data_IF_613706801974
#
_entry.id   IF_613706801974
#
_cell.length_a   1.000
_cell.length_b   1.000
_cell.length_c   1.000
_cell.angle_alpha   90.00
_cell.angle_beta   90.00
_cell.angle_gamma   90.00
#
_symmetry.space_group_name_H-M   'P 1'
#
loop_
_entity.id
_entity.type
_entity.pdbx_description
1 polymer ?
#
# COMPACT_ATOMS: atom_id res chain seq x y z
N UNK A 1 3.80 30.21 -13.47
CA UNK A 1 5.17 29.13 -14.33
C UNK A 1 5.75 28.74 -12.99
N UNK A 2 6.88 29.71 -12.48
CA UNK A 2 7.45 29.14 -11.61
C UNK A 2 7.25 28.71 -9.99
N UNK A 3 6.05 29.07 -9.56
CA UNK A 3 5.38 28.58 -8.88
C UNK A 3 4.66 27.26 -8.38
N UNK A 4 4.55 26.96 -9.76
CA UNK A 4 3.32 25.65 -10.26
C UNK A 4 4.49 24.61 -10.04
N UNK A 5 5.72 25.21 -10.80
CA UNK A 5 6.85 24.15 -10.80
C UNK A 5 7.28 23.43 -9.20
N UNK A 6 7.62 24.88 -8.80
CA UNK A 6 7.87 24.32 -7.33
C UNK A 6 6.73 23.90 -6.43
N UNK A 7 5.74 24.10 -6.66
CA UNK A 7 4.26 22.94 -5.73
C UNK A 7 4.54 22.02 -6.44
N UNK A 8 4.87 21.47 -7.77
CA UNK A 8 4.67 20.16 -8.15
C UNK A 8 5.70 19.43 -7.12
N UNK A 9 7.09 19.85 -7.28
CA UNK A 9 8.35 19.05 -6.79
C UNK A 9 8.03 18.86 -5.33
N UNK A 10 7.39 19.70 -4.67
CA UNK A 10 6.88 19.38 -3.20
C UNK A 10 6.23 18.81 -3.09
N UNK A 11 4.81 18.44 -4.22
CA UNK A 11 3.98 17.02 -4.03
C UNK A 11 4.34 16.35 -3.97
N UNK A 12 5.10 16.08 -5.20
CA UNK A 12 6.38 14.91 -5.58
C UNK A 12 6.67 14.70 -4.49
N UNK A 13 8.14 15.43 -4.23
CA UNK A 13 8.63 14.54 -2.77
C UNK A 13 7.76 14.27 -1.53
N UNK A 14 6.96 14.57 -1.95
CA UNK A 14 5.99 14.30 -0.20
C UNK A 14 5.07 12.95 -0.97
N UNK A 15 4.85 12.60 -2.05
CA UNK A 15 3.89 11.67 -2.46
C UNK A 15 5.03 10.17 -2.46
N UNK A 16 6.81 10.82 -2.76
CA UNK A 16 7.28 9.93 -2.84
C UNK A 16 7.45 9.30 -1.32
N UNK A 17 7.85 9.93 -0.17
CA UNK A 17 7.90 9.65 0.81
C UNK A 17 7.05 8.80 1.49
N UNK A 18 5.39 9.32 1.14
CA UNK A 18 4.08 8.53 1.55
C UNK A 18 4.31 7.03 0.71
N UNK A 19 4.98 7.05 -0.73
CA UNK A 19 4.88 5.47 -1.28
C UNK A 19 6.33 5.05 -0.17
N UNK A 20 6.92 5.30 -0.01
CA UNK A 20 7.94 4.47 0.62
C UNK A 20 7.61 4.06 2.07
N UNK A 21 7.21 5.13 2.47
CA UNK A 21 6.27 4.92 3.85
C UNK A 21 5.69 3.63 4.07
N UNK A 22 4.88 3.54 2.84
CA UNK A 22 3.76 2.66 2.60
C UNK A 22 4.71 1.28 2.43
N UNK A 23 6.18 1.12 1.18
CA UNK A 23 6.43 -0.08 0.88
C UNK A 23 7.37 -0.43 2.51
N UNK A 24 7.62 0.25 3.35
CA UNK A 24 8.08 -0.06 4.94
C UNK A 24 7.25 -0.59 5.55
N UNK A 25 6.27 -0.11 5.87
CA UNK A 25 4.89 -0.61 6.55
C UNK A 25 4.57 -1.85 5.63
N UNK A 26 4.21 -2.12 4.91
CA UNK A 26 4.24 -3.40 4.06
C UNK A 26 5.49 -5.09 4.51
N UNK A 27 6.72 -3.84 3.88
CA UNK A 27 7.74 -5.28 4.73
C UNK A 27 7.51 -5.55 6.11
N UNK A 28 7.16 -4.06 6.91
CA UNK A 28 7.24 -4.56 8.33
C UNK A 28 6.17 -5.56 8.57
N UNK A 29 4.42 -5.13 8.36
CA UNK A 29 3.80 -6.63 8.57
C UNK A 29 3.74 -7.48 8.19
N UNK A 30 5.12 -8.30 6.80
CA UNK A 30 4.93 -9.34 6.12
C UNK A 30 4.17 -9.35 5.02
N UNK A 31 3.53 -8.49 4.58
CA UNK A 31 3.04 -8.28 3.46
C UNK A 31 3.09 -8.72 2.18
N UNK A 32 4.45 -8.09 1.80
CA UNK A 32 5.20 -8.45 0.48
C UNK A 32 5.72 -9.84 -0.24
N UNK A 33 4.30 -10.54 -0.59
CA UNK A 33 4.24 -11.60 -0.89
C UNK A 33 5.09 -11.82 -2.46
N UNK A 34 4.59 -10.69 -3.30
CA UNK A 34 4.96 -10.69 -4.59
C UNK A 34 5.76 -9.45 -5.01
N UNK A 35 6.03 -8.48 -4.35
CA UNK A 35 6.15 -7.25 -4.69
C UNK A 35 5.66 -6.54 -5.27
N UNK A 36 4.32 -7.13 -5.95
CA UNK A 36 3.43 -6.21 -6.93
C UNK A 36 2.40 -4.81 -5.52
N UNK A 37 2.25 -5.55 -4.49
CA UNK A 37 1.86 -4.19 -3.62
C UNK A 37 3.01 -3.15 -3.30
N UNK A 38 4.06 -2.97 -3.45
CA UNK A 38 5.60 -2.58 -3.58
C UNK A 38 5.61 -1.73 -4.74
N UNK A 39 4.87 -1.59 -5.87
CA UNK A 39 4.14 -1.20 -7.18
C UNK A 39 3.43 -0.34 -6.90
N UNK A 40 3.99 0.99 -5.91
CA UNK A 40 3.60 2.55 -5.55
C UNK A 40 3.39 3.46 -6.62
N UNK A 41 2.92 3.83 -7.70
CA UNK A 41 2.81 4.89 -8.48
C UNK A 41 2.33 5.87 -7.84
N UNK A 42 2.39 7.18 -8.38
CA UNK A 42 1.89 8.56 -8.24
C UNK A 42 1.98 9.52 -8.83
N UNK A 43 0.47 10.11 -8.92
CA UNK A 43 -0.02 11.63 -9.90
C UNK A 43 -0.10 12.24 -8.93
N UNK A 44 0.37 14.39 -9.35
CA UNK A 44 0.37 14.97 -8.94
C UNK A 44 -0.48 16.05 -9.80
N UNK A 45 -1.67 16.30 -9.05
CA UNK A 45 -2.50 17.02 -10.07
C UNK A 45 -2.52 18.74 -9.08
N UNK A 46 -2.17 19.77 -10.76
CA UNK A 46 -2.67 20.74 -9.77
C UNK A 46 -3.43 21.51 -10.82
N UNK A 47 -4.90 22.39 -10.57
CA UNK A 47 -5.36 22.84 -11.73
C UNK A 47 -6.55 23.05 -11.09
N UNK A 48 -7.60 24.31 -11.35
CA UNK A 48 -8.75 24.49 -10.71
C UNK A 48 -8.75 24.97 -9.48
N UNK A 49 -7.80 25.68 -8.97
CA UNK A 49 -7.44 25.85 -7.28
C UNK A 49 -7.62 24.93 -6.27
N UNK A 50 -6.85 23.32 -7.41
CA UNK A 50 -7.06 22.76 -6.25
C UNK A 50 -5.47 21.82 -6.60
N UNK A 51 -4.98 21.02 -5.63
CA UNK A 51 -3.80 20.14 -5.65
C UNK A 51 -3.70 18.76 -4.89
N UNK A 52 -3.65 17.86 -5.89
CA UNK A 52 -4.36 16.57 -5.67
C UNK A 52 -3.05 15.64 -5.52
N UNK A 53 -2.29 14.26 -4.62
CA UNK A 53 -1.55 13.25 -5.04
C UNK A 53 -3.00 12.05 -4.86
N UNK A 54 -2.56 11.28 -6.04
CA UNK A 54 -2.89 9.92 -6.66
C UNK A 54 -2.16 8.69 -5.77
N UNK A 55 -2.38 8.23 -4.95
CA UNK A 55 -1.83 6.94 -4.71
C UNK A 55 -2.34 5.81 -5.46
N UNK A 56 -1.59 4.98 -6.71
CA UNK A 56 -2.02 4.26 -7.16
C UNK A 56 -1.33 2.82 -6.93
N UNK A 57 -2.55 2.09 -6.16
CA UNK A 57 -1.87 0.72 -5.50
C UNK A 57 -3.20 -0.19 -6.60
N UNK A 58 -2.19 -1.14 -6.40
CA UNK A 58 -2.62 -3.12 -7.08
C UNK A 58 -3.55 -3.05 -6.35
N UNK A 59 -4.77 -3.55 -6.78
CA UNK A 59 -6.45 -3.83 -6.88
C UNK A 59 -6.75 -4.51 -5.94
N UNK A 60 -5.78 -5.30 -4.91
CA UNK A 60 -5.83 -6.37 -3.99
C UNK A 60 -5.70 -5.67 -1.99
N UNK A 61 -5.18 -4.52 -2.54
CA UNK A 61 -4.58 -3.39 -1.48
C UNK A 61 -6.01 -3.28 -0.66
N UNK A 62 -6.85 -3.37 -0.97
CA UNK A 62 -8.45 -3.06 0.26
C UNK A 62 -8.34 -4.15 1.01
N UNK A 63 -8.72 -5.43 0.31
CA UNK A 63 -8.41 -7.02 1.31
C UNK A 63 -7.21 -7.06 2.25
N UNK A 64 -6.02 -6.70 1.72
CA UNK A 64 -5.19 -6.44 3.00
C UNK A 64 -5.43 -5.54 3.92
N UNK A 65 -5.71 -3.82 3.52
CA UNK A 65 -6.49 -3.20 4.45
C UNK A 65 -7.91 -3.53 5.26
N UNK A 66 -8.27 -4.09 4.86
CA UNK A 66 -9.90 -4.16 5.54
C UNK A 66 -9.90 -5.84 6.18
N UNK A 67 -8.97 -6.50 5.12
CA UNK A 67 -9.27 -8.29 5.29
C UNK A 67 -10.34 -8.59 5.05
N UNK A 68 -10.94 -9.99 5.51
CA UNK A 68 -11.73 -10.59 4.58
C UNK A 68 -12.37 -11.33 6.07
N UNK A 69 -13.94 -11.24 5.73
CA UNK A 69 -14.90 -11.73 6.75
C UNK A 69 -14.85 -13.33 6.42
N UNK A 70 -14.72 -13.85 7.45
CA UNK A 70 -14.98 -15.73 6.87
C UNK A 70 -16.25 -15.45 6.24
N UNK A 71 -17.03 -16.94 5.67
CA UNK A 71 -17.95 -17.15 4.84
C UNK A 71 -18.35 -17.65 3.37
N UNK A 72 -17.81 -17.35 2.32
CA UNK A 72 -17.36 -17.47 0.82
C UNK A 72 -16.31 -17.65 0.93
N UNK A 73 -16.52 -18.94 -0.17
CA UNK A 73 -14.66 -19.74 -0.19
C UNK A 73 -13.88 -18.57 -1.14
N UNK A 74 -12.76 -18.29 -1.20
CA UNK A 74 -11.59 -17.29 -2.32
C UNK A 74 -12.52 -18.02 -3.67
N UNK A 75 -12.09 -17.04 -5.08
CA UNK A 75 -11.44 -17.28 -6.13
C UNK A 75 -10.72 -18.65 -6.10
N UNK A 76 -10.73 -19.89 -6.98
CA UNK A 76 -9.61 -20.61 -6.30
C UNK A 76 -8.27 -20.40 -7.60
N UNK A 77 -8.75 -19.81 -8.61
CA UNK A 77 -7.36 -19.28 -9.90
C UNK A 77 -6.67 -17.97 -8.96
N UNK A 78 -7.48 -17.36 -8.41
CA UNK A 78 -6.80 -16.38 -7.74
C UNK A 78 -5.23 -17.04 -6.58
N UNK A 79 -6.22 -18.02 -5.73
CA UNK A 79 -6.01 -18.91 -4.41
C UNK A 79 -4.33 -19.42 -5.30
N UNK A 80 -4.41 -20.06 -6.49
CA UNK A 80 -3.25 -20.49 -7.25
C UNK A 80 -2.55 -19.60 -7.80
N UNK A 81 -2.90 -18.97 -8.41
CA UNK A 81 -1.56 -17.51 -8.97
C UNK A 81 -1.04 -16.98 -7.80
N UNK A 82 -2.00 -16.72 -6.37
CA UNK A 82 -0.97 -16.95 -5.37
C UNK A 82 0.00 -17.12 -4.76
N UNK A 83 -0.59 -18.70 -4.38
CA UNK A 83 0.88 -19.91 -4.90
C UNK A 83 1.98 -19.93 -5.60
N UNK A 84 1.83 -19.69 -6.78
CA UNK A 84 2.63 -19.49 -7.65
C UNK A 84 3.84 -18.79 -7.76
N UNK A 85 3.60 -18.00 -6.84
CA UNK A 85 4.32 -16.07 -6.23
C UNK A 85 5.18 -16.27 -5.02
N UNK A 86 4.12 -16.93 -4.34
CA UNK A 86 4.37 -16.96 -2.85
C UNK A 86 5.31 -18.36 -2.68
N UNK A 87 6.59 -17.80 -2.06
CA UNK A 87 7.42 -18.88 -1.98
C UNK A 87 6.79 -19.86 -0.69
N UNK A 88 5.55 -20.55 -0.49
CA UNK A 88 4.93 -21.43 0.38
C UNK A 88 5.67 -23.02 0.51
N UNK A 89 6.05 -23.20 1.70
CA UNK A 89 6.76 -24.44 2.00
C UNK A 89 5.32 -24.94 2.82
N UNK A 90 4.89 -25.87 2.00
CA UNK A 90 3.74 -26.83 2.87
C UNK A 90 4.12 -27.92 3.37
N UNK A 91 3.47 -28.06 4.75
CA UNK A 91 4.13 -29.15 5.66
C UNK A 91 3.36 -30.65 4.88
N UNK A 92 4.19 -31.56 5.52
CA UNK A 92 3.20 -33.25 4.70
C UNK A 92 2.13 -33.26 5.82
N UNK A 93 1.23 -34.00 4.83
CA UNK A 93 -0.06 -34.36 5.09
C UNK A 93 0.10 -35.85 6.01
N UNK A 94 -1.26 -36.06 6.64
CA UNK A 94 -1.02 -37.01 7.59
C UNK A 94 -0.52 -38.81 7.07
N UNK A 95 -0.21 -38.80 5.63
CA UNK A 95 0.08 -39.50 4.86
C UNK A 95 1.28 -39.79 4.62
N UNK A 96 2.45 -38.33 5.17
CA UNK A 96 3.62 -38.30 4.95
C UNK A 96 4.15 -37.67 3.69
N UNK A 97 2.96 -37.15 2.84
CA UNK A 97 3.18 -36.73 1.02
C UNK A 97 2.66 -35.35 1.67
N UNK A 98 3.48 -34.53 0.46
CA UNK A 98 3.45 -32.76 0.70
C UNK A 98 1.81 -33.07 -0.55
N UNK A 99 1.27 -31.54 -0.17
CA UNK A 99 -0.14 -31.58 -0.78
C UNK A 99 0.53 -30.97 -2.66
N UNK A 100 -0.39 -31.40 -3.41
CA UNK A 100 -0.08 -31.04 -4.56
C UNK A 100 -0.55 -29.31 -4.63
N UNK A 101 -0.33 -28.60 -5.50
CA UNK A 101 -1.36 -27.11 -5.44
C UNK A 101 -2.61 -27.30 -5.73
N UNK A 102 -3.12 -27.81 -6.46
CA UNK A 102 -4.31 -28.53 -6.08
C UNK A 102 -5.15 -28.45 -4.70
N UNK A 103 -4.49 -29.86 -3.96
CA UNK A 103 -4.67 -30.18 -2.50
C UNK A 103 -4.58 -28.28 -1.77
N UNK A 104 -3.58 -27.90 -1.83
CA UNK A 104 -2.76 -26.89 -0.95
C UNK A 104 -3.97 -25.52 -0.98
N UNK A 105 -4.24 -25.16 -2.59
CA UNK A 105 -5.46 -24.12 -3.10
C UNK A 105 -6.58 -24.69 -2.01
N UNK A 106 -7.07 -25.59 -2.22
CA UNK A 106 -8.19 -26.08 -1.47
C UNK A 106 -8.29 -25.97 0.46
N UNK A 107 -6.98 -26.43 0.83
CA UNK A 107 -6.94 -26.43 2.40
C UNK A 107 -6.76 -24.87 2.70
N UNK A 108 -6.03 -24.10 1.51
CA UNK A 108 -5.85 -22.10 2.09
C UNK A 108 -7.38 -21.51 1.97
N UNK A 109 -8.25 -21.97 0.72
CA UNK A 109 -9.41 -21.53 0.60
C UNK A 109 -10.13 -21.97 1.79
N UNK A 110 -10.19 -23.47 2.01
CA UNK A 110 -11.18 -23.54 3.34
C UNK A 110 -10.74 -22.63 4.35
N UNK A 111 -9.52 -22.26 4.89
CA UNK A 111 -9.11 -21.61 6.04
C UNK A 111 -9.04 -20.56 6.42
N UNK A 112 -9.27 -19.95 4.88
CA UNK A 112 -10.30 -18.45 4.65
C UNK A 112 -11.50 -17.99 4.50
N UNK A 113 -12.28 -19.00 4.06
CA UNK A 113 -13.40 -19.11 4.19
C UNK A 113 -14.03 -19.32 5.80
N UNK A 114 -13.22 -20.08 6.74
CA UNK A 114 -13.75 -20.43 8.04
C UNK A 114 -13.05 -19.23 9.05
N UNK A 115 -11.73 -18.53 8.65
CA UNK A 115 -11.32 -17.95 9.61
C UNK A 115 -11.47 -16.74 8.92
N UNK A 116 -11.62 -16.45 7.61
CA UNK A 116 -11.45 -14.85 6.91
C UNK A 116 -9.67 -14.47 6.98
N UNK A 117 -9.52 -13.36 6.22
CA UNK A 117 -8.04 -12.80 6.52
C UNK A 117 -8.08 -11.63 7.23
N UNK A 118 -6.91 -11.57 8.41
CA UNK A 118 -7.10 -10.13 9.53
C UNK A 118 -6.72 -9.10 8.49
N UNK A 119 -7.32 -7.95 8.90
CA UNK A 119 -7.27 -6.64 8.38
C UNK A 119 -5.40 -6.30 8.73
N UNK A 120 -4.98 -5.25 7.34
CA UNK A 120 -3.28 -5.03 7.98
C UNK A 120 -4.13 -3.76 7.65
N UNK A 121 -4.16 -2.25 8.59
CA UNK A 121 -4.17 -1.50 8.05
C UNK A 121 -3.08 -0.47 7.56
N UNK A 122 -2.19 -1.30 6.42
CA UNK A 122 -0.84 -0.27 5.82
C UNK A 122 -1.27 0.50 5.61
N UNK A 123 -1.70 1.24 4.44
CA UNK A 123 -2.40 2.57 4.15
C UNK A 123 -2.64 3.66 5.25
N UNK A 124 -3.68 3.25 6.35
CA UNK A 124 -3.97 4.04 7.10
C UNK A 124 -2.81 4.02 8.29
N UNK A 125 -1.71 3.28 8.51
CA UNK A 125 -0.77 3.67 9.60
C UNK A 125 -0.01 4.57 8.90
N UNK A 126 0.40 4.40 7.47
CA UNK A 126 1.49 5.00 6.92
C UNK A 126 0.65 6.60 6.57
N UNK A 127 -0.82 7.10 6.21
CA UNK A 127 -1.11 8.09 6.54
C UNK A 127 -1.01 8.97 7.46
N UNK A 128 -1.43 8.38 8.79
CA UNK A 128 -1.35 8.53 10.36
C UNK A 128 0.20 9.35 10.50
N UNK A 129 1.33 8.27 10.28
CA UNK A 129 2.76 8.66 10.61
C UNK A 129 2.75 9.93 9.29
N UNK A 130 2.15 10.14 8.37
CA UNK A 130 2.60 11.42 7.50
C UNK A 130 1.40 12.29 7.74
N UNK A 131 0.52 12.52 8.83
CA UNK A 131 -0.33 13.41 9.04
C UNK A 131 0.42 15.12 9.11
N UNK A 132 1.20 15.15 10.13
CA UNK A 132 2.01 16.76 10.22
C UNK A 132 2.64 16.47 8.82
N UNK A 133 3.24 16.36 8.10
CA UNK A 133 3.38 16.72 6.67
C UNK A 133 2.72 16.88 5.84
N UNK A 134 1.68 16.58 5.83
CA UNK A 134 0.17 16.63 5.32
C UNK A 134 -0.50 17.48 5.10
N UNK A 135 -0.92 17.64 7.19
CA UNK A 135 -1.09 19.06 7.59
C UNK A 135 -0.47 20.45 7.03
N UNK A 136 0.90 20.56 7.27
CA UNK A 136 1.88 21.64 7.05
C UNK A 136 1.92 21.91 5.50
N UNK A 137 1.76 20.79 4.70
CA UNK A 137 1.80 21.64 3.54
C UNK A 137 0.29 21.97 3.12
N UNK A 138 -0.90 21.51 3.51
CA UNK A 138 -2.23 22.11 3.05
C UNK A 138 -2.00 23.63 3.90
N UNK A 139 -1.46 23.64 4.99
CA UNK A 139 -1.31 25.08 5.99
C UNK A 139 -0.26 25.99 4.47
N UNK A 140 0.26 25.81 3.87
CA UNK A 140 1.23 26.54 3.56
C UNK A 140 0.70 26.88 2.03
N UNK A 141 -0.01 25.91 1.50
CA UNK A 141 -0.82 26.41 0.16
C UNK A 141 -1.81 26.75 0.31
N UNK A 142 -2.89 26.87 1.84
CA UNK A 142 -3.91 27.67 1.98
C UNK A 142 -3.31 29.25 2.20
N UNK A 143 -1.92 29.37 2.42
CA UNK A 143 -2.07 30.52 3.36
C UNK A 143 -1.05 31.35 2.48
N UNK A 144 -0.41 30.89 0.87
CA UNK A 144 0.42 31.35 -0.06
C UNK A 144 2.11 31.37 -0.25
N UNK A 145 2.38 31.18 -0.81
CA UNK A 145 3.52 31.11 -0.79
C UNK A 145 5.18 32.04 -0.47
N UNK A 146 5.72 31.47 0.30
CA UNK A 146 6.98 31.75 0.09
C UNK A 146 8.24 31.16 0.73
N UNK A 147 8.62 31.58 1.94
CA UNK A 147 9.46 30.86 2.39
C UNK A 147 9.34 29.69 3.55
N UNK A 148 8.45 29.35 4.15
CA UNK A 148 8.09 28.42 4.52
C UNK A 148 7.94 26.79 3.92
N UNK A 149 8.09 26.95 2.05
CA UNK A 149 8.06 26.15 1.15
C UNK A 149 9.72 25.34 1.18
N UNK A 150 10.34 26.58 0.77
CA UNK A 150 11.96 26.60 0.91
C UNK A 150 12.59 25.57 2.10
N UNK A 151 11.84 26.27 3.55
CA UNK A 151 12.24 24.94 4.67
C UNK A 151 11.77 23.84 4.75
N UNK A 152 10.77 23.64 4.36
CA UNK A 152 9.83 22.29 4.00
C UNK A 152 10.56 21.48 3.02
N UNK A 153 11.31 21.80 1.99
CA UNK A 153 12.06 21.25 1.09
C UNK A 153 13.50 20.86 1.83
N UNK A 154 13.84 21.93 2.73
CA UNK A 154 15.31 21.58 3.39
C UNK A 154 14.93 20.62 4.13
N UNK A 155 13.71 20.14 4.72
CA UNK A 155 13.36 19.05 6.19
C UNK A 155 13.36 18.22 5.21
N UNK A 156 13.05 18.02 3.66
CA UNK A 156 12.68 16.62 3.64
C UNK A 156 14.17 15.85 2.37
N UNK A 157 14.99 16.48 2.21
CA UNK A 157 15.93 16.64 1.87
C UNK A 157 16.86 16.21 3.04
N UNK A 158 16.65 16.05 3.94
CA UNK A 158 17.55 15.93 5.03
C UNK A 158 16.98 14.19 5.75
#
# INVERSE_FOLDING_TARGET
>A
MENELEIRQILSSIALNVANDYKYELALQGVNATGELSNVEFEVFIGEGQYKIYLILEDYWKFVENGRKPGSFPPVNKIMDWIKVKPILPRPMANGKLPTTKQLTFMIGNSIKENGIPARPILANTLEKNSDILTKVKKVLSEGFNDEIKKLLKELNN
#
